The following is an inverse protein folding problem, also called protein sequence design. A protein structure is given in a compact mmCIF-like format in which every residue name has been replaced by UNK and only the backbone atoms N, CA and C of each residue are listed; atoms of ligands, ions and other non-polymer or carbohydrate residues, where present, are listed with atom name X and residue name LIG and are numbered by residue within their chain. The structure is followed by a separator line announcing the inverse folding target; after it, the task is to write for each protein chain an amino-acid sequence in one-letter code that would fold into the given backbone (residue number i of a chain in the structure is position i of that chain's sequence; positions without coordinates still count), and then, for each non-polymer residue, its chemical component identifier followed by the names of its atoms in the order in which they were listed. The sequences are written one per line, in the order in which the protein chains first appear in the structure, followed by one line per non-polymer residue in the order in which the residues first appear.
data_IF_446409968162
#
_entry.id   IF_446409968162
#
_cell.length_a   1.000
_cell.length_b   1.000
_cell.length_c   1.000
_cell.angle_alpha   90.00
_cell.angle_beta   90.00
_cell.angle_gamma   90.00
#
_symmetry.space_group_name_H-M   'P 1'
#
loop_
_entity.id
_entity.type
_entity.pdbx_description
1 polymer ?
#
# COMPACT_ATOMS: atom_id res chain seq x y z
N UNK A 1 1.51 2.62 17.50
CA UNK A 1 0.79 3.43 16.67
C UNK A 1 -0.34 3.39 17.50
N UNK A 2 -0.74 3.66 18.98
CA UNK A 2 -1.98 3.93 18.89
C UNK A 2 -2.60 5.30 18.46
N UNK A 3 -3.32 5.29 17.31
CA UNK A 3 -3.78 6.59 17.24
C UNK A 3 -5.01 6.27 17.58
N UNK A 4 -5.73 6.80 18.40
CA UNK A 4 -7.24 6.44 18.27
C UNK A 4 -8.24 6.44 17.39
N UNK A 5 -8.94 5.87 17.32
CA UNK A 5 -9.94 4.93 16.59
C UNK A 5 -10.16 6.47 15.87
N UNK A 6 -10.56 7.24 16.00
CA UNK A 6 -11.33 8.36 15.74
C UNK A 6 -10.59 9.10 14.73
N UNK A 7 -9.25 9.16 14.88
CA UNK A 7 -8.70 10.13 14.50
C UNK A 7 -7.95 9.28 13.38
N UNK A 8 -7.93 7.81 13.06
CA UNK A 8 -7.62 6.84 12.15
C UNK A 8 -8.74 6.89 11.20
N UNK A 9 -9.55 6.88 11.66
CA UNK A 9 -10.87 7.00 11.23
C UNK A 9 -11.39 8.00 10.17
N UNK A 10 -11.17 8.96 10.83
CA UNK A 10 -10.99 10.36 10.04
C UNK A 10 -9.99 10.58 9.00
N UNK A 11 -8.72 10.34 9.39
CA UNK A 11 -7.55 9.88 8.26
C UNK A 11 -8.32 9.26 7.19
N UNK A 12 -8.81 8.04 7.02
CA UNK A 12 -8.97 7.24 6.32
C UNK A 12 -10.46 7.59 5.38
N UNK A 13 -10.88 8.36 6.20
CA UNK A 13 -12.53 8.79 5.44
C UNK A 13 -12.23 10.07 4.84
N UNK A 14 -10.73 10.99 5.02
CA UNK A 14 -10.58 12.20 4.05
C UNK A 14 -9.76 11.11 3.03
N UNK A 15 -8.76 10.49 3.44
CA UNK A 15 -8.54 10.14 2.14
C UNK A 15 -9.17 9.16 0.90
N UNK A 16 -10.45 8.20 1.42
CA UNK A 16 -10.96 7.85 0.69
C UNK A 16 -12.05 8.78 0.16
N UNK A 17 -12.48 9.94 0.63
CA UNK A 17 -13.21 11.31 0.12
C UNK A 17 -11.98 11.94 -1.35
N UNK A 18 -11.28 11.87 -1.26
CA UNK A 18 -9.76 12.71 -1.90
C UNK A 18 -10.14 11.01 -3.18
N UNK A 19 -10.19 9.77 -2.78
CA UNK A 19 -9.60 9.13 -3.71
C UNK A 19 -11.10 9.07 -4.70
N UNK A 20 -12.68 8.92 -3.94
CA UNK A 20 -13.32 8.87 -5.02
C UNK A 20 -13.78 10.24 -6.12
N UNK A 21 -13.26 11.59 -5.08
CA UNK A 21 -13.30 12.49 -5.87
C UNK A 21 -12.25 12.76 -7.18
N UNK A 22 -11.19 12.11 -7.00
CA UNK A 22 -10.03 11.90 -7.51
C UNK A 22 -10.55 10.65 -8.77
N UNK A 23 -11.48 9.71 -8.75
CA UNK A 23 -11.86 8.85 -9.61
C UNK A 23 -12.87 9.36 -10.26
N UNK A 24 -13.30 10.22 -10.24
CA UNK A 24 -14.56 11.25 -10.97
C UNK A 24 -13.85 11.94 -12.32
N UNK A 25 -12.52 12.87 -11.93
CA UNK A 25 -11.85 12.64 -12.42
C UNK A 25 -11.42 11.84 -14.25
N UNK A 26 -11.79 10.77 -14.16
CA UNK A 26 -10.76 9.87 -14.95
C UNK A 26 -11.82 10.24 -16.71
N UNK A 27 -11.37 9.61 -17.56
CA UNK A 27 -11.86 9.97 -18.95
C UNK A 27 -12.94 8.88 -18.60
N UNK A 28 -14.31 8.64 -19.60
CA UNK A 28 -15.88 8.00 -19.58
C UNK A 28 -14.94 7.70 -21.11
N UNK A 29 -14.83 6.27 -21.16
CA UNK A 29 -14.71 5.27 -21.99
C UNK A 29 -16.57 5.10 -22.75
N UNK A 30 -16.83 5.87 -23.57
CA UNK A 30 -17.87 5.65 -24.64
C UNK A 30 -18.61 4.16 -24.55
N UNK A 31 -17.66 3.32 -24.75
CA UNK A 31 -17.95 1.65 -25.39
C UNK A 31 -17.74 0.91 -24.07
N UNK A 32 -17.48 1.36 -22.74
CA UNK A 32 -17.27 0.24 -22.07
C UNK A 32 -18.42 0.80 -20.58
N UNK A 33 -19.34 -0.32 -19.95
CA UNK A 33 -20.25 -0.54 -19.18
C UNK A 33 -19.57 -0.38 -17.74
N UNK A 34 -17.63 -0.86 -17.97
CA UNK A 34 -17.10 -0.41 -16.39
C UNK A 34 -16.29 0.98 -16.88
N UNK A 35 -16.04 1.78 -16.25
CA UNK A 35 -15.15 3.03 -16.31
C UNK A 35 -14.23 2.66 -16.02
N UNK A 36 -12.70 3.22 -15.68
CA UNK A 36 -11.50 3.37 -15.33
C UNK A 36 -11.98 3.70 -13.40
N UNK A 37 -12.76 4.67 -13.35
CA UNK A 37 -13.18 5.12 -12.02
C UNK A 37 -13.89 4.00 -10.87
N UNK A 38 -14.13 2.79 -11.48
CA UNK A 38 -15.38 2.20 -10.67
C UNK A 38 -14.40 1.42 -9.67
N UNK A 39 -13.24 1.03 -9.92
CA UNK A 39 -11.83 0.22 -8.79
C UNK A 39 -12.07 1.09 -7.78
N UNK A 40 -11.29 2.26 -7.84
CA UNK A 40 -10.96 3.74 -7.24
C UNK A 40 -11.94 3.65 -6.56
N UNK A 41 -13.40 4.03 -6.96
CA UNK A 41 -14.72 4.33 -6.20
C UNK A 41 -15.01 3.10 -5.30
N UNK A 42 -14.99 1.97 -5.76
CA UNK A 42 -15.56 0.59 -4.67
C UNK A 42 -14.11 0.54 -3.82
N UNK A 43 -12.86 1.14 -3.73
CA UNK A 43 -12.14 1.00 -2.90
C UNK A 43 -12.08 1.81 -2.06
N UNK A 44 -12.86 3.57 -2.47
CA UNK A 44 -12.70 4.27 -1.66
C UNK A 44 -13.90 4.69 -1.22
N UNK A 45 -14.93 3.87 -1.10
CA UNK A 45 -16.32 3.42 -0.56
C UNK A 45 -15.93 3.01 0.58
N UNK A 46 -15.02 1.66 0.02
CA UNK A 46 -15.01 0.82 1.15
C UNK A 46 -14.25 1.35 2.64
N UNK A 47 -12.85 1.51 1.80
CA UNK A 47 -12.12 2.88 3.04
C UNK A 47 -12.97 3.05 3.85
N UNK A 48 -13.95 4.17 2.69
CA UNK A 48 -14.63 5.66 3.30
C UNK A 48 -15.49 5.03 4.80
N UNK A 49 -16.24 3.65 4.41
CA UNK A 49 -17.02 2.87 5.58
C UNK A 49 -16.28 2.40 6.76
N UNK A 50 -14.98 1.82 6.49
CA UNK A 50 -13.98 1.57 7.55
C UNK A 50 -13.71 2.66 8.36
N UNK A 51 -13.73 3.60 7.63
CA UNK A 51 -13.12 4.80 8.30
C UNK A 51 -14.22 5.38 9.35
N UNK A 52 -15.56 5.93 8.64
CA UNK A 52 -16.68 5.74 9.41
C UNK A 52 -17.39 4.90 10.66
N UNK A 53 -16.59 3.61 10.41
CA UNK A 53 -16.72 2.55 11.62
C UNK A 53 -15.92 2.66 13.02
N UNK A 54 -14.64 3.09 12.63
CA UNK A 54 -13.75 3.23 13.39
C UNK A 54 -14.00 4.48 14.41
N UNK A 55 -14.67 5.81 13.79
CA UNK A 55 -14.61 6.82 14.07
C UNK A 55 -16.32 6.70 15.07
N UNK A 56 -17.17 5.97 14.66
CA UNK A 56 -18.49 5.60 15.73
C UNK A 56 -17.84 4.71 16.52
N UNK A 57 -16.94 3.58 16.55
CA UNK A 57 -16.26 2.73 17.52
C UNK A 57 -15.76 3.79 18.64
N UNK A 58 -14.91 4.79 18.36
CA UNK A 58 -14.20 5.55 18.61
C UNK A 58 -15.19 6.51 19.77
N UNK A 59 -16.02 6.58 19.15
CA UNK A 59 -17.04 7.50 19.94
C UNK A 59 -17.88 6.87 20.95
N UNK A 60 -18.28 5.79 20.73
CA UNK A 60 -19.00 4.90 21.68
C UNK A 60 -17.83 4.50 22.76
N UNK A 61 -16.77 4.44 22.37
CA UNK A 61 -16.02 3.73 23.78
C UNK A 61 -15.58 5.40 24.61
N UNK A 62 -15.96 6.62 24.07
CA UNK A 62 -15.60 7.74 24.79
C UNK A 62 -16.79 8.26 25.36
N UNK A 63 -17.89 8.14 24.93
CA UNK A 63 -19.03 7.89 25.83
C UNK A 63 -19.38 6.95 26.90
N UNK A 64 -18.72 5.63 26.75
CA UNK A 64 -18.72 5.07 27.93
C UNK A 64 -17.69 5.36 29.23
N UNK A 65 -17.39 6.51 29.06
CA UNK A 65 -16.11 6.75 30.34
C UNK A 65 -15.13 6.09 29.58
N UNK A 66 -14.45 5.53 28.67
CA UNK A 66 -13.25 4.05 28.45
C UNK A 66 -12.63 5.08 27.24
N UNK A 67 -12.32 6.60 27.05
CA UNK A 67 -11.77 7.06 26.39
C UNK A 67 -10.16 7.08 26.62
N UNK A 68 -9.40 6.57 25.84
CA UNK A 68 -7.86 6.40 25.98
C UNK A 68 -7.44 8.21 25.68
N UNK A 69 -5.88 8.30 25.76
CA UNK A 69 -5.47 9.38 25.01
C UNK A 69 -5.48 9.63 23.61
N UNK A 70 -5.80 10.69 22.75
CA UNK A 70 -6.12 10.84 21.56
C UNK A 70 -4.41 10.17 20.07
N UNK A 71 -3.12 10.62 21.28
CA UNK A 71 -2.58 9.88 20.04
C UNK A 71 -1.75 9.29 21.80
N UNK A 72 -1.29 7.81 21.63
CA UNK A 72 -0.66 7.13 22.18
C UNK A 72 0.43 6.41 21.51
N UNK A 73 1.90 7.44 21.43
CA UNK A 73 2.81 6.76 20.66
C UNK A 73 3.49 5.38 21.61
N UNK A 74 3.19 4.20 21.27
CA UNK A 74 4.47 3.33 21.23
C UNK A 74 5.74 3.80 21.70
N UNK A 75 6.23 3.25 22.86
CA UNK A 75 8.01 2.85 22.90
C UNK A 75 8.57 2.59 21.26
N UNK A 76 8.05 2.13 20.57
CA UNK A 76 8.64 1.56 19.06
C UNK A 76 8.50 2.85 18.07
N UNK A 77 7.97 3.59 18.21
CA UNK A 77 7.52 4.84 17.02
C UNK A 77 8.58 6.15 17.78
N UNK A 78 9.01 5.78 19.30
CA UNK A 78 10.06 6.89 19.68
C UNK A 78 10.94 6.10 19.59
N UNK A 79 11.23 4.85 19.17
CA UNK A 79 12.80 4.70 18.64
C UNK A 79 13.16 5.00 17.00
N UNK A 80 14.62 5.58 17.06
CA UNK A 80 15.37 5.98 15.53
C UNK A 80 15.09 4.62 14.82
N UNK A 81 14.88 3.20 14.87
CA UNK A 81 14.87 2.48 14.62
C UNK A 81 13.47 2.28 13.66
N UNK A 82 12.61 2.67 14.30
CA UNK A 82 10.96 2.55 13.90
C UNK A 82 10.70 3.92 13.17
N UNK A 83 11.40 5.14 13.36
CA UNK A 83 11.54 5.93 12.05
C UNK A 83 12.29 5.98 10.88
N UNK A 84 13.48 5.45 11.39
CA UNK A 84 14.02 4.88 10.45
C UNK A 84 13.19 3.90 9.03
N UNK A 85 12.06 3.00 9.96
CA UNK A 85 11.73 1.98 9.17
C UNK A 85 10.46 2.19 8.25
N UNK A 86 9.91 3.77 8.68
CA UNK A 86 8.95 4.50 7.98
C UNK A 86 9.59 5.28 6.83
N UNK A 87 10.78 5.41 6.84
CA UNK A 87 11.71 6.47 6.04
C UNK A 87 12.17 5.43 5.46
N UNK A 88 12.64 4.47 5.43
CA UNK A 88 13.17 2.82 4.42
C UNK A 88 11.45 2.42 3.84
N UNK A 89 10.70 2.09 3.83
CA UNK A 89 9.49 1.92 3.03
C UNK A 89 9.00 3.36 2.32
N UNK A 90 9.00 4.54 3.08
CA UNK A 90 8.18 5.87 2.16
C UNK A 90 9.63 5.99 0.85
N UNK A 91 10.83 5.79 1.02
CA UNK A 91 11.41 5.80 0.29
C UNK A 91 11.95 4.53 -0.91
N UNK A 92 11.85 3.34 -0.53
CA UNK A 92 11.42 2.12 -1.15
C UNK A 92 10.32 2.46 -2.45
N UNK A 93 9.09 2.73 -1.93
CA UNK A 93 8.12 3.59 -2.49
C UNK A 93 8.70 4.59 -3.96
N UNK A 94 9.23 5.43 -3.57
CA UNK A 94 9.62 6.44 -4.67
C UNK A 94 10.75 6.02 -5.24
N UNK A 95 12.00 5.09 -4.54
CA UNK A 95 12.36 4.36 -5.47
C UNK A 95 12.21 2.96 -6.33
N UNK A 96 11.29 2.71 -6.09
CA UNK A 96 10.92 2.03 -6.73
C UNK A 96 9.78 2.30 -8.22
N UNK A 97 9.10 3.47 -7.67
CA UNK A 97 8.67 4.06 -8.94
C UNK A 97 9.32 4.30 -10.14
N UNK A 98 10.73 5.50 -9.10
CA UNK A 98 11.67 5.82 -10.19
C UNK A 98 12.63 4.88 -11.06
N UNK A 99 12.71 4.08 -10.73
CA UNK A 99 13.69 2.58 -11.21
C UNK A 99 13.17 1.62 -11.79
N UNK A 100 11.36 1.23 -11.54
CA UNK A 100 10.89 0.41 -12.46
C UNK A 100 10.61 0.55 -13.77
N UNK A 101 10.38 1.54 -14.28
CA UNK A 101 10.61 1.48 -15.70
C UNK A 101 12.44 1.71 -16.59
N UNK A 102 13.62 1.70 -15.98
CA UNK A 102 14.38 1.41 -16.18
C UNK A 102 15.04 -0.15 -15.77
N UNK A 103 14.97 0.00 -14.78
CA UNK A 103 15.61 -1.50 -14.58
C UNK A 103 14.76 -2.25 -14.52
N UNK A 104 13.38 -2.38 -14.79
CA UNK A 104 12.29 -3.81 -15.03
C UNK A 104 11.96 -4.33 -13.80
N UNK A 105 10.81 -5.01 -13.48
CA UNK A 105 10.07 -5.35 -12.68
C UNK A 105 10.63 -6.04 -11.47
N UNK A 106 10.92 -7.15 -12.18
CA UNK A 106 12.27 -8.24 -11.66
C UNK A 106 13.29 -7.86 -10.54
N UNK A 107 14.12 -7.07 -11.55
CA UNK A 107 15.32 -6.41 -11.01
C UNK A 107 15.01 -5.21 -9.67
N UNK A 108 13.48 -4.77 -10.01
CA UNK A 108 13.44 -3.91 -8.54
C UNK A 108 12.56 -4.35 -7.72
N UNK A 109 11.76 -5.36 -8.19
CA UNK A 109 10.66 -5.68 -6.89
C UNK A 109 11.62 -6.68 -5.78
N UNK A 110 12.61 -7.51 -6.49
CA UNK A 110 12.93 -8.38 -5.65
C UNK A 110 14.09 -7.92 -4.18
N UNK A 111 15.01 -6.71 -5.08
CA UNK A 111 16.08 -6.04 -3.89
C UNK A 111 14.92 -5.40 -2.94
N UNK A 112 13.67 -4.90 -3.85
CA UNK A 112 13.13 -3.87 -2.47
C UNK A 112 12.21 -4.93 -1.26
N UNK A 113 11.97 -6.20 -1.93
CA UNK A 113 11.14 -6.57 -0.93
C UNK A 113 11.91 -7.57 0.11
N UNK A 114 13.08 -7.93 -0.64
CA UNK A 114 14.49 -8.83 0.06
C UNK A 114 15.00 -7.56 1.24
N UNK A 115 15.31 -6.15 0.84
CA UNK A 115 15.64 -4.73 1.80
C UNK A 115 14.56 -5.13 3.28
N UNK A 116 13.08 -5.29 2.73
CA UNK A 116 12.47 -4.19 3.71
C UNK A 116 11.80 -5.82 4.52
N UNK A 117 12.33 -7.24 4.04
CA UNK A 117 11.96 -8.15 5.16
C UNK A 117 13.06 -8.39 5.69
N UNK A 118 14.73 -8.19 5.05
CA UNK A 118 15.61 -7.84 5.98
C UNK A 118 15.66 -7.44 7.43
N UNK A 119 14.75 -5.83 6.87
CA UNK A 119 14.71 -4.47 7.91
C UNK A 119 14.24 -5.50 8.46
N UNK A 120 12.72 -6.04 8.07
CA UNK A 120 11.98 -6.05 9.41
C UNK A 120 12.35 -7.90 10.05
N UNK A 121 14.13 -7.95 10.04
CA UNK A 121 14.49 -8.80 10.80
C UNK A 121 14.12 -10.33 10.31
N UNK A 122 13.13 -10.74 9.02
CA UNK A 122 12.82 -11.82 8.25
C UNK A 122 14.19 -12.64 8.21
N UNK A 123 14.26 -14.19 8.15
CA UNK A 123 15.69 -14.79 8.27
C UNK A 123 16.28 -14.70 6.75
N UNK A 124 17.41 -14.32 6.57
CA UNK A 124 17.67 -14.22 5.42
C UNK A 124 17.47 -14.88 3.93
N UNK A 125 17.35 -16.03 4.19
CA UNK A 125 17.14 -17.36 3.49
C UNK A 125 15.67 -17.24 3.10
N UNK A 126 14.84 -17.01 4.17
CA UNK A 126 13.46 -17.17 4.12
C UNK A 126 13.14 -15.74 3.27
N UNK A 127 13.91 -14.60 3.84
CA UNK A 127 13.84 -13.39 3.15
C UNK A 127 13.46 -13.38 1.20
N UNK A 128 14.78 -14.44 0.95
CA UNK A 128 15.16 -14.54 0.11
C UNK A 128 13.83 -14.88 -1.29
N UNK A 129 13.48 -16.29 -0.40
CA UNK A 129 12.80 -17.42 -0.75
C UNK A 129 11.36 -16.33 -0.86
N UNK A 130 10.86 -15.60 -0.30
CA UNK A 130 9.95 -15.00 -0.20
C UNK A 130 9.79 -13.72 -1.19
N UNK A 131 11.40 -12.74 -1.22
CA UNK A 131 11.43 -11.81 -2.19
C UNK A 131 11.38 -12.62 -3.55
N UNK A 132 11.87 -13.79 -4.55
CA UNK A 132 11.97 -14.20 -5.34
C UNK A 132 10.67 -15.28 -5.93
N UNK A 133 9.70 -15.52 -5.01
CA UNK A 133 8.88 -16.42 -5.24
C UNK A 133 7.85 -15.19 -5.01
N UNK A 134 7.53 -14.44 -4.54
CA UNK A 134 6.60 -13.34 -4.48
C UNK A 134 6.93 -12.63 -5.74
N UNK A 135 8.07 -12.32 -6.55
CA UNK A 135 8.02 -11.19 -7.61
C UNK A 135 8.07 -12.37 -8.76
N UNK A 136 8.19 -13.58 -8.78
CA UNK A 136 7.82 -14.16 -9.81
C UNK A 136 6.20 -15.02 -10.26
N UNK A 137 5.93 -14.83 -8.52
CA UNK A 137 4.23 -14.92 -8.70
C UNK A 137 2.92 -14.25 -9.43
N UNK A 138 3.94 -12.60 -8.68
CA UNK A 138 3.15 -11.71 -9.24
C UNK A 138 3.02 -11.41 -10.93
N UNK A 139 4.58 -11.52 -10.98
CA UNK A 139 4.93 -11.48 -12.58
C UNK A 139 3.94 -12.45 -13.06
N UNK A 140 4.05 -13.51 -13.24
CA UNK A 140 2.94 -14.97 -13.67
C UNK A 140 1.70 -13.96 -13.71
N UNK A 141 0.84 -14.06 -12.29
CA UNK A 141 -0.38 -13.14 -12.16
C UNK A 141 -0.46 -12.58 -13.46
N UNK A 142 0.22 -11.37 -13.21
CA UNK A 142 -0.26 -9.90 -14.02
C UNK A 142 0.08 -10.46 -15.32
N UNK A 143 1.42 -10.55 -15.43
CA UNK A 143 2.11 -10.51 -17.41
C UNK A 143 1.18 -11.60 -18.35
N UNK A 144 0.76 -13.12 -17.40
CA UNK A 144 0.81 -14.33 -17.97
C UNK A 144 -0.93 -14.41 -17.85
N UNK A 145 -1.24 -14.52 -16.82
CA UNK A 145 -2.64 -14.67 -16.52
C UNK A 145 -3.45 -13.54 -16.65
N UNK A 146 -3.05 -12.38 -15.92
CA UNK A 146 -4.16 -11.18 -16.54
C UNK A 146 -3.72 -10.09 -17.67
N UNK A 147 -2.60 -10.49 -18.53
CA UNK A 147 -2.78 -9.89 -19.41
C UNK A 147 -2.30 -8.44 -19.20
N UNK A 148 -1.61 -8.20 -18.00
CA UNK A 148 -1.13 -6.72 -17.74
C UNK A 148 0.26 -6.49 -17.87
N UNK A 149 0.75 -6.09 -19.13
CA UNK A 149 1.88 -5.85 -19.17
C UNK A 149 2.89 -5.61 -17.86
N UNK A 150 4.02 -5.66 -17.53
CA UNK A 150 4.93 -5.37 -16.78
C UNK A 150 6.26 -4.81 -17.53
N UNK A 151 7.06 -3.88 -16.78
CA UNK A 151 7.62 -3.11 -17.57
C UNK A 151 9.35 -4.29 -17.05
N UNK A 152 9.79 -4.01 -18.13
CA UNK A 152 10.82 -5.35 -17.76
C UNK A 152 12.34 -3.97 -18.35
N UNK A 153 12.02 -3.31 -18.79
CA UNK A 153 13.47 -2.57 -18.41
C UNK A 153 14.69 -3.17 -19.34
N UNK A 154 15.66 -3.01 -18.67
CA UNK A 154 17.06 -3.58 -18.71
C UNK A 154 17.11 -5.37 -19.49
N UNK A 155 15.98 -5.79 -18.83
CA UNK A 155 15.58 -7.44 -18.92
C UNK A 155 14.46 -7.59 -20.59
N UNK A 156 14.65 -6.53 -21.04
CA UNK A 156 13.48 -6.45 -22.47
C UNK A 156 14.11 -7.39 -23.51
N UNK A 157 15.35 -7.52 -23.84
CA UNK A 157 15.74 -9.03 -24.34
C UNK A 157 15.56 -10.01 -24.22
N UNK A 158 14.83 -10.36 -22.63
CA UNK A 158 14.59 -11.79 -22.21
C UNK A 158 13.13 -11.90 -22.04
N UNK A 159 12.12 -10.91 -22.41
CA UNK A 159 11.20 -10.97 -22.10
C UNK A 159 10.17 -12.24 -22.60
N UNK A 160 9.22 -12.73 -21.61
CA UNK A 160 8.54 -13.99 -22.06
C UNK A 160 7.30 -13.87 -21.68
#
# INVERSE_FOLDING_TARGET
MRLDDGLLGLLLTVIAVAIVMHAQTFPRLAFMQFGPSLFPTILGVGLGGCGVALMIQSAIRRFAGRGGPWIDLDPWARSARGLLGIALFLAAIVVYGLVLPRLGYHLTTAPVLLVLLLWMRVRWWLALLVALGVTLFTHQLFAVWLRVPLPWGLLEPVAW
#
